data_IF_462914338118
#
_entry.id   IF_462914338118
#
_cell.length_a   1.000
_cell.length_b   1.000
_cell.length_c   1.000
_cell.angle_alpha   90.00
_cell.angle_beta   90.00
_cell.angle_gamma   90.00
#
_symmetry.space_group_name_H-M   'P 1'
#
loop_
_entity.id
_entity.type
_entity.pdbx_description
1 polymer ?
#
# COMPACT_ATOMS: atom_id res chain seq x y z
N UNK A 1 -41.04 -8.34 14.49
CA UNK A 1 -39.99 -8.65 14.75
C UNK A 1 -39.30 -7.21 14.27
N UNK A 2 -38.22 -6.94 15.18
CA UNK A 2 -37.57 -5.33 14.95
C UNK A 2 -36.56 -5.65 14.02
N UNK A 3 -36.40 -5.12 12.98
CA UNK A 3 -35.40 -5.38 11.91
C UNK A 3 -33.71 -5.33 12.50
N UNK A 4 -32.95 -5.64 12.57
CA UNK A 4 -31.27 -5.36 12.50
C UNK A 4 -31.10 -3.59 12.24
N UNK A 5 -30.18 -3.03 13.00
CA UNK A 5 -30.04 -2.04 12.80
C UNK A 5 -28.39 -2.39 12.14
N UNK A 6 -28.55 -0.94 10.61
CA UNK A 6 -27.22 -1.53 9.78
C UNK A 6 -26.06 -0.96 10.57
N UNK A 7 -25.31 -1.90 10.62
CA UNK A 7 -23.70 -1.37 11.47
C UNK A 7 -23.06 -0.13 11.16
N UNK A 8 -22.28 0.73 11.93
CA UNK A 8 -21.30 1.56 11.38
C UNK A 8 -20.35 1.47 9.95
N UNK A 9 -20.61 2.30 9.21
CA UNK A 9 -19.82 2.06 8.04
C UNK A 9 -18.05 1.77 8.29
N UNK A 10 -17.54 1.03 7.46
CA UNK A 10 -15.84 1.18 7.84
C UNK A 10 -15.61 2.85 7.38
N UNK A 11 -14.42 2.66 8.49
CA UNK A 11 -13.53 3.90 8.37
C UNK A 11 -13.49 4.01 6.52
N UNK A 12 -13.08 5.35 6.11
CA UNK A 12 -12.32 5.61 5.05
C UNK A 12 -10.46 4.96 4.99
N UNK A 13 -10.63 4.90 3.89
CA UNK A 13 -9.26 4.99 3.01
C UNK A 13 -7.84 5.57 4.23
N UNK A 14 -6.85 4.62 4.18
CA UNK A 14 -5.44 5.52 4.73
C UNK A 14 -4.98 6.92 3.57
N UNK A 15 -4.73 7.57 4.03
CA UNK A 15 -3.43 8.60 3.11
C UNK A 15 -2.55 9.52 3.64
N UNK A 16 -1.67 9.47 2.95
CA UNK A 16 -0.53 10.26 3.32
C UNK A 16 -0.52 11.61 2.65
N UNK A 17 0.10 12.99 2.65
CA UNK A 17 0.33 14.23 2.28
C UNK A 17 0.34 14.21 1.23
N UNK A 18 -0.45 15.26 -0.08
CA UNK A 18 0.07 15.49 -0.92
C UNK A 18 1.32 16.22 -1.25
N UNK A 19 1.79 16.72 -2.91
CA UNK A 19 2.68 17.09 -3.34
C UNK A 19 3.79 16.16 -2.96
N UNK A 20 4.13 15.16 -2.44
CA UNK A 20 5.43 14.01 -2.57
C UNK A 20 5.68 13.65 -3.44
N UNK A 21 7.08 13.24 -3.55
CA UNK A 21 7.72 13.14 -4.98
C UNK A 21 8.63 11.86 -4.73
N UNK A 22 8.57 10.77 -5.35
CA UNK A 22 9.49 9.14 -5.06
C UNK A 22 10.84 9.72 -4.89
N UNK A 23 10.92 9.01 -4.10
CA UNK A 23 12.31 9.20 -3.00
C UNK A 23 13.72 8.51 -3.82
N UNK A 24 13.11 8.06 -4.89
CA UNK A 24 14.55 7.52 -6.18
C UNK A 24 15.24 8.90 -6.47
N UNK A 25 16.45 8.69 -6.46
CA UNK A 25 17.45 9.92 -6.98
C UNK A 25 16.90 10.23 -8.33
N UNK A 26 16.81 11.40 -8.70
CA UNK A 26 16.31 11.65 -10.08
C UNK A 26 14.86 12.06 -10.65
N UNK A 27 13.72 10.97 -9.49
CA UNK A 27 13.06 10.62 -10.03
C UNK A 27 12.04 11.46 -9.61
N UNK A 28 11.17 12.77 -10.77
CA UNK A 28 9.98 13.22 -10.58
C UNK A 28 8.58 13.08 -10.39
N UNK A 29 8.23 11.23 -9.88
CA UNK A 29 7.10 11.25 -10.25
C UNK A 29 6.30 11.54 -8.78
N UNK A 30 4.90 12.42 -9.10
CA UNK A 30 4.24 12.63 -8.23
C UNK A 30 3.76 11.56 -6.98
N UNK A 31 3.54 11.35 -6.19
CA UNK A 31 2.86 10.29 -5.47
C UNK A 31 1.35 10.84 -4.89
N UNK A 32 0.34 9.58 -5.25
CA UNK A 32 -0.55 9.78 -5.24
C UNK A 32 -1.17 10.10 -3.56
N UNK A 33 -1.95 10.52 -3.32
CA UNK A 33 -2.19 10.50 -1.57
C UNK A 33 -2.91 9.30 -1.08
N UNK A 34 -2.86 8.08 -1.80
CA UNK A 34 -3.20 6.77 -1.71
C UNK A 34 -2.01 5.83 -1.57
N UNK A 35 -1.00 6.47 -1.83
CA UNK A 35 0.25 5.69 -1.92
C UNK A 35 1.29 5.58 -0.60
N UNK A 36 0.95 4.99 0.44
CA UNK A 36 1.81 5.35 1.78
C UNK A 36 3.07 5.21 1.60
N UNK A 37 3.62 4.25 0.28
CA UNK A 37 5.17 4.68 0.40
C UNK A 37 5.97 5.84 0.18
N UNK A 38 7.31 5.79 -0.14
CA UNK A 38 8.01 6.64 -0.78
C UNK A 38 8.05 6.72 -1.95
N UNK A 39 8.23 5.67 -2.51
CA UNK A 39 8.99 5.20 -3.61
C UNK A 39 7.24 5.32 -5.04
N UNK A 40 7.72 5.63 -5.77
CA UNK A 40 6.63 5.31 -7.29
C UNK A 40 6.76 3.77 -7.39
N UNK A 41 5.51 3.71 -8.37
CA UNK A 41 5.28 2.00 -8.79
C UNK A 41 6.83 1.45 -9.62
N UNK A 42 7.01 2.12 -10.24
CA UNK A 42 8.77 1.98 -10.86
C UNK A 42 9.87 1.57 -10.34
N UNK A 43 9.97 2.02 -8.50
CA UNK A 43 11.04 2.36 -7.44
C UNK A 43 10.64 1.60 -6.07
N UNK A 44 9.50 1.12 -6.22
CA UNK A 44 8.62 0.72 -4.96
C UNK A 44 8.92 -0.89 -4.97
N UNK A 45 9.55 -1.29 -3.94
CA UNK A 45 10.20 -2.94 -3.57
C UNK A 45 9.24 -3.98 -4.09
N UNK A 46 9.70 -4.86 -4.59
CA UNK A 46 8.96 -6.26 -4.74
C UNK A 46 8.95 -6.83 -3.93
N UNK A 47 8.20 -6.85 -3.55
CA UNK A 47 7.57 -7.92 -2.46
C UNK A 47 6.48 -8.97 -2.66
N UNK A 48 7.39 -9.90 -2.61
CA UNK A 48 6.48 -11.47 -3.28
C UNK A 48 5.93 -11.95 -2.05
N UNK A 49 4.63 -12.08 -1.81
CA UNK A 49 4.08 -12.70 -1.06
C UNK A 49 4.47 -14.10 -0.32
N UNK A 50 4.60 -14.66 0.76
CA UNK A 50 4.58 -15.65 0.83
C UNK A 50 3.12 -16.72 0.54
N UNK A 51 3.66 -17.36 -0.65
CA UNK A 51 2.32 -18.12 -1.05
C UNK A 51 2.10 -19.16 -0.52
N UNK A 52 0.67 -19.53 0.05
CA UNK A 52 0.11 -20.44 0.74
C UNK A 52 0.86 -21.84 0.38
N UNK A 53 1.72 -22.82 1.23
CA UNK A 53 1.80 -23.90 1.62
C UNK A 53 3.46 -23.72 0.77
N UNK A 54 4.17 -22.64 1.10
CA UNK A 54 5.69 -22.86 0.54
C UNK A 54 5.97 -21.13 1.46
N UNK A 55 6.95 -21.48 2.20
CA UNK A 55 7.53 -20.34 2.84
C UNK A 55 9.02 -20.00 1.98
N UNK A 56 9.17 -18.98 1.47
CA UNK A 56 10.22 -18.53 1.01
C UNK A 56 11.50 -18.76 2.31
N UNK A 57 12.49 -19.38 2.43
CA UNK A 57 13.32 -19.14 3.06
C UNK A 57 13.84 -17.86 2.87
N UNK A 58 14.46 -17.09 3.79
CA UNK A 58 15.17 -15.78 4.47
C UNK A 58 16.31 -16.41 3.19
N UNK A 59 16.42 -15.19 1.75
CA UNK A 59 17.81 -15.22 1.48
C UNK A 59 17.69 -15.66 0.06
N UNK A 60 16.52 -16.04 -0.61
CA UNK A 60 16.63 -16.59 -2.29
C UNK A 60 15.32 -15.66 -2.74
N UNK A 61 15.43 -14.84 -3.59
CA UNK A 61 15.47 -13.90 -4.56
C UNK A 61 14.67 -14.44 -5.80
#
# INVERSE_FOLDING_TARGET
MKGSRPGKLPPPSPTSDGGRVCAAPGCSTRLSIYNLGSACWQHADLVFPNYRGKRLAEGKA
#
